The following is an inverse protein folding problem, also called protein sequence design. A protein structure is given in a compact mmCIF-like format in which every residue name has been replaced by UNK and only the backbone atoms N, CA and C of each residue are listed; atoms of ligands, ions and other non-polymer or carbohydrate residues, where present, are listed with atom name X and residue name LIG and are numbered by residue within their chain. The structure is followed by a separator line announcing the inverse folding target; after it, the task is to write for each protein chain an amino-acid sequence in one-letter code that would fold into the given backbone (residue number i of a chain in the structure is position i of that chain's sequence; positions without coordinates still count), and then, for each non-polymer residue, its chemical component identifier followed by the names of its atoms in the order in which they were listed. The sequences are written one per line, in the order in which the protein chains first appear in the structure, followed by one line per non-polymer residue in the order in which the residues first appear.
data_IF_763241317706
#
_entry.id   IF_763241317706
#
_cell.length_a   1.000
_cell.length_b   1.000
_cell.length_c   1.000
_cell.angle_alpha   90.00
_cell.angle_beta   90.00
_cell.angle_gamma   90.00
#
_symmetry.space_group_name_H-M   'P 1'
#
loop_
_entity.id
_entity.type
_entity.pdbx_description
1 polymer ?
#
# COMPACT_ATOMS: atom_id res chain seq x y z
N UNK A 1 -14.11 -7.51 0.87
CA UNK A 1 -12.85 -7.72 1.51
C UNK A 1 -12.05 -7.51 0.77
N UNK A 2 -10.66 -6.98 0.40
CA UNK A 2 -9.37 -6.96 -0.30
C UNK A 2 -8.44 -7.91 0.33
N UNK A 3 -7.53 -8.28 -0.10
CA UNK A 3 -6.64 -9.32 -0.07
C UNK A 3 -5.31 -7.99 -0.06
N UNK A 4 -4.93 -6.84 -0.45
CA UNK A 4 -4.24 -5.72 -0.28
C UNK A 4 -4.88 -4.75 -0.46
N UNK A 5 -4.48 -3.73 0.32
CA UNK A 5 -5.42 -2.85 0.71
C UNK A 5 -3.82 -1.51 -0.26
N UNK A 6 -4.37 -0.56 -0.98
CA UNK A 6 -3.00 0.14 -1.66
C UNK A 6 -3.88 1.94 -1.28
N UNK A 7 -2.71 2.54 -0.48
CA UNK A 7 -3.00 4.13 -0.47
C UNK A 7 -1.73 5.08 -1.01
N UNK A 8 -2.62 5.47 -2.49
CA UNK A 8 -1.99 5.54 -3.72
C UNK A 8 -1.41 7.49 -3.51
N UNK A 9 -0.73 7.88 -3.97
CA UNK A 9 -0.62 9.14 -4.38
C UNK A 9 -0.47 9.71 -2.32
N UNK A 10 1.26 9.29 -2.25
CA UNK A 10 1.76 9.64 -0.48
C UNK A 10 1.99 10.92 -0.77
N UNK A 11 2.74 11.54 -2.18
CA UNK A 11 3.47 12.71 -2.65
C UNK A 11 2.63 13.78 -2.17
N UNK A 12 1.03 13.60 -2.42
CA UNK A 12 0.51 14.74 -2.61
C UNK A 12 0.25 15.29 -0.99
N UNK A 13 0.35 14.38 0.20
CA UNK A 13 0.25 14.56 1.34
C UNK A 13 0.47 16.08 1.59
N UNK A 14 1.75 16.37 1.59
CA UNK A 14 2.09 18.45 2.32
C UNK A 14 0.55 19.40 1.36
N UNK A 15 0.24 19.02 0.31
CA UNK A 15 -0.90 19.88 -0.77
C UNK A 15 -2.26 20.01 -0.05
N UNK A 16 -2.75 18.48 0.19
CA UNK A 16 -4.03 18.25 0.63
C UNK A 16 -4.62 18.10 2.16
N UNK A 17 -3.11 18.59 2.83
CA UNK A 17 -3.30 18.15 4.69
C UNK A 17 -3.83 16.95 4.68
N UNK A 18 -2.82 16.35 4.21
CA UNK A 18 -3.45 14.60 4.89
C UNK A 18 -1.97 14.30 5.58
N UNK A 19 -2.16 13.61 6.78
CA UNK A 19 -0.88 13.26 7.66
C UNK A 19 -0.73 11.62 7.19
N UNK A 20 0.50 10.85 7.22
CA UNK A 20 0.51 9.52 6.48
C UNK A 20 0.66 9.11 7.96
N UNK A 21 1.06 9.74 8.79
CA UNK A 21 1.23 8.46 10.11
C UNK A 21 -0.35 8.28 10.43
N UNK A 22 -1.37 9.15 10.74
CA UNK A 22 -3.03 8.91 10.75
C UNK A 22 -3.41 8.05 9.81
N UNK A 23 -3.19 8.16 8.15
CA UNK A 23 -3.27 7.25 7.54
C UNK A 23 -2.73 5.97 8.13
N UNK A 24 -1.33 5.44 8.43
CA UNK A 24 -1.12 4.06 8.85
C UNK A 24 -1.93 3.85 9.85
N UNK A 25 -2.33 4.66 11.08
CA UNK A 25 -3.16 3.96 12.01
C UNK A 25 -4.26 3.54 11.40
N UNK A 26 -4.88 4.61 10.79
CA UNK A 26 -6.69 3.96 9.91
C UNK A 26 -6.44 2.82 9.58
N UNK A 27 -5.26 2.49 8.39
CA UNK A 27 -4.87 1.32 7.98
C UNK A 27 -5.06 0.12 8.26
N UNK A 28 -4.25 0.26 9.96
CA UNK A 28 -4.09 -0.85 10.77
C UNK A 28 -5.47 -1.39 11.41
N UNK A 29 -6.07 -0.43 11.74
CA UNK A 29 -7.41 -0.40 11.96
C UNK A 29 -8.38 -1.27 11.59
N UNK A 30 -8.48 -0.39 10.31
CA UNK A 30 -9.33 -1.22 9.10
C UNK A 30 -8.88 -2.57 8.17
N UNK A 31 -7.73 -2.42 8.65
CA UNK A 31 -6.94 -4.03 8.64
C UNK A 31 -7.03 -4.88 9.62
N UNK A 32 -7.97 -5.06 10.30
CA UNK A 32 -8.03 -5.38 11.93
C UNK A 32 -8.02 -6.86 11.72
N UNK A 33 -7.03 -7.69 11.77
CA UNK A 33 -7.00 -9.12 11.27
C UNK A 33 -5.95 -9.41 10.26
N UNK A 34 -4.83 -8.74 10.30
CA UNK A 34 -3.80 -8.59 9.93
C UNK A 34 -3.35 -8.49 8.50
N UNK A 35 -4.40 -8.30 7.36
CA UNK A 35 -4.28 -7.76 5.94
C UNK A 35 -3.18 -6.65 5.62
N UNK A 36 -2.36 -7.26 4.63
CA UNK A 36 -1.14 -6.23 4.32
C UNK A 36 -2.03 -4.83 3.99
N UNK A 37 -1.29 -3.46 4.10
CA UNK A 37 -1.39 -2.47 3.08
C UNK A 37 -0.06 -2.01 2.89
N UNK A 38 -0.21 -1.37 1.51
CA UNK A 38 0.99 -0.67 1.13
C UNK A 38 0.68 0.86 1.36
N UNK A 39 1.42 1.97 1.46
CA UNK A 39 1.84 3.21 0.76
C UNK A 39 2.31 3.15 -0.55
N UNK A 40 2.23 3.71 -1.41
CA UNK A 40 2.97 3.98 -2.98
C UNK A 40 2.22 5.41 -3.01
N UNK A 41 3.58 6.21 -4.04
CA UNK A 41 3.46 7.26 -5.08
C UNK A 41 4.07 6.29 -6.54
N UNK A 42 2.85 6.05 -7.43
CA UNK A 42 2.99 5.73 -9.05
C UNK A 42 3.96 6.26 -9.70
N UNK A 43 4.02 7.78 -9.23
CA UNK A 43 4.97 8.47 -10.25
C UNK A 43 6.52 8.22 -9.79
N UNK A 44 6.88 8.33 -8.81
CA UNK A 44 8.33 8.08 -8.31
C UNK A 44 8.58 6.34 -8.15
N UNK A 45 7.59 5.47 -7.95
CA UNK A 45 7.86 4.19 -8.48
C UNK A 45 7.74 3.84 -6.47
N UNK A 46 7.45 4.64 -5.58
CA UNK A 46 7.34 4.15 -4.08
C UNK A 46 6.31 3.12 -4.02
N UNK A 47 7.10 1.82 -3.28
CA UNK A 47 5.65 1.37 -2.57
C UNK A 47 5.62 0.07 -3.89
N UNK A 48 5.72 0.47 -5.40
CA UNK A 48 5.22 -0.50 -6.56
C UNK A 48 5.63 -1.77 -6.43
N UNK A 49 7.46 -1.90 -5.86
CA UNK A 49 8.61 -3.29 -5.60
C UNK A 49 7.29 -3.85 -4.81
N UNK A 50 6.92 -3.36 -3.38
CA UNK A 50 5.99 -4.28 -2.47
C UNK A 50 4.93 -4.90 -2.88
N UNK A 51 4.57 -3.97 -4.07
CA UNK A 51 2.67 -4.70 -4.54
C UNK A 51 3.16 -5.46 -5.64
N UNK A 52 4.30 -5.29 -6.31
CA UNK A 52 4.42 -6.42 -7.48
C UNK A 52 4.65 -7.93 -6.54
N UNK A 53 5.16 -7.80 -5.36
CA UNK A 53 6.23 -8.47 -4.97
C UNK A 53 4.71 -9.44 -4.19
N UNK A 54 3.75 -8.78 -3.49
CA UNK A 54 2.50 -9.38 -3.28
C UNK A 54 1.78 -9.69 -4.31
N UNK A 55 1.81 -9.07 -5.36
CA UNK A 55 1.11 -9.83 -6.65
C UNK A 55 1.81 -11.16 -7.58
N UNK A 56 3.11 -11.00 -7.12
CA UNK A 56 3.74 -12.43 -7.71
C UNK A 56 3.62 -13.44 -6.70
N UNK A 57 3.54 -13.19 -5.59
CA UNK A 57 3.15 -14.43 -4.62
C UNK A 57 1.61 -14.92 -4.51
N UNK A 58 0.77 -13.59 -4.49
CA UNK A 58 -0.74 -13.93 -4.46
C UNK A 58 -0.93 -14.49 -6.11
N UNK A 59 -0.29 -14.48 -6.70
CA UNK A 59 -0.65 -15.17 -8.23
C UNK A 59 -0.06 -16.27 -8.83
N UNK A 60 1.06 -16.38 -7.81
CA UNK A 60 1.62 -17.87 -8.45
C UNK A 60 2.50 -18.01 -9.10
N UNK A 61 3.13 -16.70 -9.48
CA UNK A 61 4.37 -16.22 -10.67
C UNK A 61 5.82 -16.18 -10.32
N UNK A 62 6.10 -17.36 -10.35
CA UNK A 62 7.64 -18.27 -10.15
C UNK A 62 8.61 -16.87 -11.37
N UNK A 63 9.37 -15.99 -10.78
CA UNK A 63 10.01 -15.51 -11.20
C UNK A 63 11.43 -16.93 -11.79
N UNK A 64 11.20 -17.47 -13.02
CA UNK A 64 12.28 -18.01 -14.16
C UNK A 64 13.36 -17.37 -13.85
#
# INVERSE_FOLDING_TARGET
RSDLLVINKIDLAPYVRADLDVMRRGAEESRAGGGPYILTDCLTGEGLPEVLAFIEQAGGFART
#
